data_IF_006744610631
#
_entry.id   IF_006744610631
#
_cell.length_a   1.000
_cell.length_b   1.000
_cell.length_c   1.000
_cell.angle_alpha   90.00
_cell.angle_beta   90.00
_cell.angle_gamma   90.00
#
_symmetry.space_group_name_H-M   'P 1'
#
loop_
_entity.id
_entity.type
_entity.pdbx_description
1 polymer ?
#
# COMPACT_ATOMS: atom_id res chain seq x y z
N UNK A 1 0.84 9.74 -10.40
CA UNK A 1 0.69 10.81 -8.67
C UNK A 1 1.39 12.03 -9.05
N UNK A 2 1.56 12.93 -8.58
CA UNK A 2 1.92 14.42 -8.25
C UNK A 2 1.90 13.98 -6.78
N UNK A 3 3.30 14.34 -6.26
CA UNK A 3 3.20 14.60 -4.91
C UNK A 3 3.40 16.64 -4.75
N UNK A 4 2.54 17.01 -3.75
CA UNK A 4 3.45 18.17 -2.95
C UNK A 4 4.70 18.81 -2.94
N UNK A 5 5.12 19.94 -3.01
CA UNK A 5 6.75 20.72 -2.76
C UNK A 5 7.03 19.75 -1.45
N UNK A 6 8.30 18.61 -1.46
CA UNK A 6 8.49 18.32 -0.45
C UNK A 6 9.63 18.87 -0.11
N UNK A 7 10.14 18.67 1.31
CA UNK A 7 11.19 19.41 2.29
C UNK A 7 11.92 18.36 2.76
N UNK A 8 12.90 18.24 2.15
CA UNK A 8 14.03 17.07 3.02
C UNK A 8 14.61 17.88 4.19
N UNK A 9 14.71 16.60 4.98
CA UNK A 9 15.61 16.34 6.49
C UNK A 9 15.70 14.94 7.01
N UNK A 10 16.62 14.84 8.40
CA UNK A 10 17.06 13.57 8.85
C UNK A 10 16.06 13.08 9.79
N UNK A 11 16.14 11.75 9.51
CA UNK A 11 14.81 11.35 10.77
C UNK A 11 15.68 11.40 11.45
N UNK A 12 15.45 11.46 13.02
CA UNK A 12 15.98 11.63 14.42
C UNK A 12 15.28 10.01 15.08
N UNK A 13 13.74 9.94 15.29
CA UNK A 13 13.45 9.07 15.43
C UNK A 13 11.59 8.61 14.88
N UNK A 14 10.97 7.77 15.28
CA UNK A 14 9.92 7.54 14.59
C UNK A 14 9.31 6.69 15.98
N UNK A 15 7.87 7.06 16.88
CA UNK A 15 7.74 6.72 17.84
C UNK A 15 5.69 7.02 18.04
N UNK A 16 5.47 6.67 18.89
CA UNK A 16 3.95 6.35 18.95
C UNK A 16 3.40 5.58 17.93
N UNK A 17 3.99 5.12 16.89
CA UNK A 17 3.41 4.36 15.67
C UNK A 17 3.20 6.02 14.42
N UNK A 18 2.88 7.18 15.05
CA UNK A 18 2.49 8.24 13.64
C UNK A 18 3.04 9.12 14.24
N UNK A 19 3.89 9.42 14.87
CA UNK A 19 5.12 10.68 15.41
C UNK A 19 6.46 10.15 14.80
N UNK A 20 7.03 11.35 14.12
CA UNK A 20 8.56 10.78 13.77
C UNK A 20 9.06 12.40 13.87
N UNK A 21 10.11 12.53 14.61
CA UNK A 21 11.15 13.78 14.68
C UNK A 21 12.27 13.97 13.62
N UNK A 22 12.16 15.22 12.87
CA UNK A 22 12.73 15.20 11.75
C UNK A 22 13.50 16.64 11.94
N UNK A 23 15.11 16.38 11.79
CA UNK A 23 15.83 17.47 11.71
C UNK A 23 16.01 18.22 9.87
N UNK A 24 15.75 19.41 9.51
CA UNK A 24 15.68 19.99 8.34
C UNK A 24 17.00 20.82 8.22
N UNK A 25 16.97 21.23 6.92
CA UNK A 25 18.38 21.65 6.45
C UNK A 25 19.12 22.91 6.77
N UNK A 26 17.90 23.59 7.54
CA UNK A 26 18.38 24.75 8.69
C UNK A 26 18.80 24.47 10.36
N UNK A 27 18.92 23.21 10.33
CA UNK A 27 18.82 22.44 11.65
C UNK A 27 17.77 22.75 12.50
N UNK A 28 16.62 22.95 12.40
CA UNK A 28 15.86 23.09 12.86
C UNK A 28 14.80 21.49 13.39
N UNK A 29 14.36 21.14 14.30
CA UNK A 29 13.64 19.82 14.21
C UNK A 29 12.13 20.12 14.37
N UNK A 30 11.42 19.39 13.78
CA UNK A 30 9.89 19.38 13.27
C UNK A 30 8.85 17.67 13.73
N UNK A 31 8.51 18.06 13.99
CA UNK A 31 7.43 16.44 14.39
C UNK A 31 6.85 16.79 13.41
N UNK A 32 6.12 15.29 12.27
CA UNK A 32 5.68 14.64 11.39
C UNK A 32 4.65 14.16 12.07
N UNK A 33 3.44 13.76 11.15
CA UNK A 33 3.14 12.95 11.42
C UNK A 33 3.07 11.48 10.07
N UNK A 34 3.50 10.74 11.11
CA UNK A 34 3.55 9.54 10.26
C UNK A 34 2.30 8.25 9.96
N UNK A 35 1.99 9.01 8.40
CA UNK A 35 0.87 7.78 7.77
C UNK A 35 0.60 6.70 7.76
N UNK A 36 2.15 6.19 7.95
CA UNK A 36 2.36 4.22 7.75
C UNK A 36 2.22 3.39 9.42
N UNK A 37 1.10 3.39 9.55
CA UNK A 37 0.88 2.11 10.58
C UNK A 37 1.55 0.75 10.86
N UNK A 38 2.32 0.34 9.74
CA UNK A 38 2.96 -0.64 10.11
C UNK A 38 4.27 -0.86 10.56
N UNK A 39 5.31 -1.89 10.77
CA UNK A 39 6.52 -2.13 11.33
C UNK A 39 7.32 -0.89 10.72
N UNK A 40 6.79 -0.37 9.43
CA UNK A 40 8.19 0.12 8.63
C UNK A 40 9.43 -0.24 8.40
N UNK A 41 9.91 -1.62 8.33
CA UNK A 41 11.05 -2.29 8.55
C UNK A 41 12.09 -1.77 7.69
N UNK A 42 13.15 -1.61 7.97
CA UNK A 42 13.72 -0.99 6.65
C UNK A 42 13.95 0.50 6.62
N UNK A 43 13.20 1.19 7.24
CA UNK A 43 12.36 2.16 6.47
C UNK A 43 11.79 3.54 7.36
N UNK A 44 12.93 3.27 8.80
CA UNK A 44 13.08 4.00 10.31
C UNK A 44 14.07 4.26 10.70
N UNK A 45 15.01 4.11 10.67
CA UNK A 45 16.04 4.10 10.61
C UNK A 45 16.82 5.75 10.94
N UNK A 46 17.38 6.01 12.52
CA UNK A 46 17.58 7.00 12.63
C UNK A 46 18.92 7.90 11.69
N UNK A 47 18.94 8.93 11.24
CA UNK A 47 19.85 9.04 9.96
C UNK A 47 19.79 8.86 8.81
N UNK A 48 18.19 8.63 8.32
CA UNK A 48 17.68 8.31 7.28
C UNK A 48 17.49 9.63 6.19
N UNK A 49 17.18 9.86 5.10
CA UNK A 49 16.99 10.90 4.73
C UNK A 49 15.62 10.66 4.22
N UNK A 50 14.39 11.83 4.44
CA UNK A 50 13.24 11.72 4.72
C UNK A 50 12.82 13.31 3.69
N UNK A 51 11.71 12.94 3.42
CA UNK A 51 10.66 13.87 2.53
C UNK A 51 9.25 14.06 3.09
N UNK A 52 9.23 14.99 3.64
CA UNK A 52 7.76 15.91 4.56
C UNK A 52 7.02 16.96 3.13
N UNK A 53 5.70 16.16 3.32
CA UNK A 53 4.87 17.20 2.93
C UNK A 53 4.64 18.38 3.65
N UNK A 54 4.61 19.69 3.82
CA UNK A 54 4.04 20.55 4.72
C UNK A 54 2.51 20.87 4.47
N UNK A 55 1.60 21.15 5.85
CA UNK A 55 0.25 21.15 5.42
C UNK A 55 0.01 22.57 6.50
N UNK A 56 -1.20 23.74 5.00
CA UNK A 56 -1.12 24.92 5.71
C UNK A 56 -2.93 24.92 6.05
N UNK A 57 -3.52 23.34 6.51
CA UNK A 57 -4.96 23.62 7.28
C UNK A 57 -4.40 23.71 8.75
N UNK A 58 -5.34 24.70 9.39
CA UNK A 58 -5.27 25.35 10.82
C UNK A 58 -5.46 24.67 11.71
N UNK A 59 -6.61 23.60 11.44
CA UNK A 59 -6.81 22.65 12.37
C UNK A 59 -6.49 21.25 12.15
N UNK A 60 -4.63 21.16 11.47
CA UNK A 60 -4.27 20.02 11.95
C UNK A 60 -3.09 20.25 13.21
N UNK A 61 -3.02 19.43 14.33
CA UNK A 61 -2.13 19.09 15.01
C UNK A 61 -0.40 19.74 14.77
N UNK A 62 -0.45 18.65 13.55
CA UNK A 62 1.36 18.22 12.97
C UNK A 62 1.31 19.53 11.84
N UNK A 63 1.79 20.34 11.56
CA UNK A 63 2.35 20.84 10.06
C UNK A 63 3.05 19.81 9.22
N UNK A 64 3.08 18.81 9.38
CA UNK A 64 4.50 18.39 8.14
C UNK A 64 3.78 16.59 8.60
N UNK A 65 3.58 16.27 7.11
CA UNK A 65 3.61 14.66 7.07
C UNK A 65 4.45 13.80 6.11
N UNK A 66 5.17 13.04 6.94
CA UNK A 66 6.06 12.02 5.97
C UNK A 66 5.56 11.36 4.88
N UNK A 67 6.20 11.76 4.18
CA UNK A 67 6.01 11.08 2.73
C UNK A 67 6.94 9.73 2.10
N UNK A 68 7.94 10.03 2.29
CA UNK A 68 8.99 9.44 1.38
C UNK A 68 10.04 9.19 2.39
N UNK A 69 11.01 7.97 2.18
CA UNK A 69 12.18 7.81 3.18
C UNK A 69 13.08 7.03 1.93
N UNK A 70 14.49 7.34 2.19
CA UNK A 70 15.66 6.79 1.53
C UNK A 70 16.12 5.45 2.10
N UNK A 71 15.73 4.50 1.88
CA UNK A 71 16.13 3.21 1.99
C UNK A 71 17.18 2.40 0.70
N UNK A 72 17.97 2.06 1.23
CA UNK A 72 18.90 0.79 0.18
C UNK A 72 19.41 1.73 -0.76
N UNK A 73 19.69 2.93 -0.98
CA UNK A 73 19.97 3.58 -1.87
C UNK A 73 18.79 3.81 -2.81
N UNK A 74 17.36 3.56 -2.50
CA UNK A 74 16.22 4.27 -3.05
C UNK A 74 15.45 5.04 -2.72
N UNK A 75 14.67 5.44 -3.02
CA UNK A 75 13.13 6.12 -2.82
C UNK A 75 11.94 5.23 -2.24
N UNK A 76 11.68 5.27 -1.25
CA UNK A 76 10.28 4.38 -0.80
C UNK A 76 9.13 5.46 -0.73
N UNK A 77 8.27 4.68 -1.26
CA UNK A 77 6.69 6.05 -0.82
C UNK A 77 6.09 5.56 0.66
N UNK A 78 6.30 5.71 1.92
CA UNK A 78 5.81 5.48 2.90
C UNK A 78 4.32 6.16 3.02
N UNK A 79 3.37 6.94 2.72
CA UNK A 79 2.36 7.33 2.72
C UNK A 79 1.26 6.22 2.38
N UNK A 80 0.83 5.13 3.14
CA UNK A 80 0.01 4.35 2.74
C UNK A 80 -1.25 5.15 1.96
N UNK A 81 -1.86 5.88 2.82
CA UNK A 81 -2.98 7.11 2.22
C UNK A 81 -3.14 7.24 1.19
N UNK A 82 -1.96 7.01 0.30
CA UNK A 82 -2.04 7.52 -1.13
C UNK A 82 -2.03 6.63 -2.10
N UNK A 83 -1.54 5.54 -1.87
CA UNK A 83 -1.46 3.89 -2.29
C UNK A 83 -2.85 3.48 -3.19
N UNK A 84 -4.58 3.67 -2.69
CA UNK A 84 -4.78 3.71 -3.23
C UNK A 84 -5.48 4.55 -4.51
N UNK A 85 -5.37 5.83 -4.18
CA UNK A 85 -5.61 6.46 -4.99
C UNK A 85 -4.31 6.67 -6.34
N UNK A 86 -2.85 6.34 -6.23
CA UNK A 86 -1.95 5.62 -6.90
C UNK A 86 -2.37 4.59 -7.76
N UNK A 87 -2.65 3.85 -7.39
CA UNK A 87 -3.51 2.44 -7.83
C UNK A 87 -4.40 2.90 -9.00
N UNK A 88 -6.41 3.73 -8.32
CA UNK A 88 -6.85 4.27 -8.90
C UNK A 88 -6.27 5.25 -10.10
N UNK A 89 -5.97 5.78 -9.88
CA UNK A 89 -4.75 6.90 -11.11
C UNK A 89 -4.16 5.59 -12.21
N UNK A 90 -3.40 4.46 -12.01
CA UNK A 90 -2.71 3.97 -12.83
C UNK A 90 -3.93 2.99 -13.63
N UNK A 91 -4.67 2.27 -12.61
CA UNK A 91 -6.07 2.31 -13.65
C UNK A 91 -6.68 2.85 -14.83
N UNK A 92 -7.28 3.93 -13.94
CA UNK A 92 -8.07 4.93 -15.00
C UNK A 92 -6.83 5.52 -16.06
N UNK A 93 -5.48 5.59 -16.25
CA UNK A 93 -4.71 6.08 -16.87
C UNK A 93 -4.35 4.56 -18.16
N UNK A 94 -5.05 3.75 -17.53
CA UNK A 94 -4.46 2.31 -18.26
C UNK A 94 -3.29 1.58 -18.28
N UNK A 95 -2.78 1.63 -17.29
CA UNK A 95 -1.24 1.74 -17.21
C UNK A 95 -0.98 -0.04 -16.49
N UNK A 96 -2.20 -0.46 -16.09
CA UNK A 96 -2.93 -1.98 -15.00
C UNK A 96 -3.86 -2.50 -16.57
N UNK A 97 -3.15 -3.23 -17.68
CA UNK A 97 -3.72 -3.71 -18.40
C UNK A 97 -4.59 -4.33 -17.66
N UNK A 98 -4.39 -5.36 -16.65
CA UNK A 98 -5.03 -6.42 -16.41
C UNK A 98 -6.53 -6.03 -15.61
N UNK A 99 -6.32 -4.69 -15.33
CA UNK A 99 -7.80 -4.34 -14.81
C UNK A 99 -8.52 -3.06 -15.80
N UNK A 100 -8.21 -3.25 -17.12
CA UNK A 100 -8.98 -2.67 -18.34
C UNK A 100 -10.58 -2.69 -18.75
N UNK A 101 -11.17 -1.87 -19.05
CA UNK A 101 -12.37 -1.86 -19.70
C UNK A 101 -13.31 -2.01 -18.85
N UNK A 102 -12.93 -1.60 -17.60
CA UNK A 102 -14.13 -1.05 -16.45
C UNK A 102 -15.03 0.90 -16.94
N UNK A 103 -15.51 0.79 -16.82
CA UNK A 103 -16.25 2.14 -16.87
C UNK A 103 -16.43 3.34 -15.63
N UNK A 104 -16.52 2.29 -14.64
CA UNK A 104 -16.16 2.92 -13.38
C UNK A 104 -15.64 2.72 -12.16
N UNK A 105 -14.73 3.39 -11.64
CA UNK A 105 -13.94 2.99 -10.33
C UNK A 105 -14.77 3.59 -8.88
N UNK A 106 -15.35 3.32 -7.64
CA UNK A 106 -15.70 3.75 -6.41
C UNK A 106 -14.52 2.71 -5.70
N UNK A 107 -14.51 4.39 -4.65
CA UNK A 107 -13.36 3.78 -3.22
C UNK A 107 -14.49 3.11 -2.18
N UNK A 108 -13.44 2.64 -1.39
CA UNK A 108 -14.06 2.31 0.09
C UNK A 108 -15.17 1.65 0.16
N UNK A 109 -15.56 0.63 -0.75
CA UNK A 109 -17.04 0.24 -0.77
C UNK A 109 -17.23 -0.85 0.03
N UNK A 110 -18.30 -0.69 1.10
CA UNK A 110 -18.60 -2.18 1.80
C UNK A 110 -19.12 -3.15 1.04
N UNK A 111 -18.30 -4.20 1.92
CA UNK A 111 -18.10 -5.78 1.50
C UNK A 111 -17.77 -7.13 1.99
N UNK A 112 -18.49 -8.32 2.23
CA UNK A 112 -18.26 -9.03 2.85
C UNK A 112 -19.85 -8.81 3.57
N UNK A 113 -20.09 -10.58 4.43
CA UNK A 113 -20.98 -10.60 5.18
C UNK A 113 -20.91 -9.79 6.50
N UNK A 114 -22.31 -10.23 7.17
CA UNK A 114 -22.34 -9.64 9.08
C UNK A 114 -21.69 -11.21 9.42
N UNK A 115 -20.66 -11.59 9.47
CA UNK A 115 -19.92 -13.05 10.61
C UNK A 115 -20.63 -13.79 11.31
N UNK A 116 -21.48 -12.63 12.19
CA UNK A 116 -22.49 -13.12 13.15
C UNK A 116 -21.60 -12.78 14.66
N UNK A 117 -20.45 -12.05 14.65
CA UNK A 117 -19.47 -11.72 15.20
C UNK A 117 -19.39 -10.07 15.69
N UNK A 118 -20.32 -9.13 15.40
CA UNK A 118 -20.57 -7.82 15.67
C UNK A 118 -19.50 -7.29 15.11
N UNK A 119 -19.16 -7.51 14.03
CA UNK A 119 -17.89 -6.48 13.95
C UNK A 119 -18.69 -5.56 12.58
N UNK A 120 -17.63 -4.70 12.12
CA UNK A 120 -17.87 -4.00 11.09
C UNK A 120 -17.86 -4.54 9.90
N UNK A 121 -18.56 -4.71 9.34
CA UNK A 121 -18.19 -4.32 7.85
C UNK A 121 -16.83 -4.51 6.93
N UNK A 122 -16.13 -4.62 6.20
CA UNK A 122 -15.07 -4.68 5.47
C UNK A 122 -15.15 -3.67 4.49
N UNK A 123 -14.47 -2.90 4.01
CA UNK A 123 -14.78 -1.93 2.59
C UNK A 123 -13.62 -2.25 1.80
N UNK A 124 -13.71 -2.79 0.67
CA UNK A 124 -12.63 -2.82 -0.70
C UNK A 124 -12.34 -1.44 -1.01
N UNK A 125 -10.89 -1.52 -1.13
CA UNK A 125 -10.42 -0.45 -1.48
C UNK A 125 -10.48 0.08 -2.99
N UNK A 126 -10.90 -0.91 -3.75
CA UNK A 126 -11.59 -0.19 -5.39
C UNK A 126 -12.92 -1.22 -5.44
N UNK A 127 -13.18 -0.28 -6.16
CA UNK A 127 -14.56 -1.41 -6.95
C UNK A 127 -14.71 -0.86 -8.18
N UNK A 128 -14.43 -1.95 -9.32
CA UNK A 128 -14.30 -1.90 -10.41
C UNK A 128 -15.83 -2.22 -11.42
N UNK A 129 -16.63 -1.32 -11.98
CA UNK A 129 -17.87 -2.19 -13.03
C UNK A 129 -17.85 -1.41 -14.01
N UNK A 130 -18.88 -2.46 -15.20
CA UNK A 130 -18.74 -2.13 -16.08
C UNK A 130 -20.38 -2.97 -16.67
N UNK A 131 -20.99 -2.25 -17.74
CA UNK A 131 -22.27 -3.23 -18.36
C UNK A 131 -21.89 -4.16 -19.03
N UNK A 132 -22.46 -5.44 -18.26
CA UNK A 132 -22.32 -6.70 -19.29
C UNK A 132 -21.15 -7.13 -18.72
N UNK A 133 -20.32 -6.92 -17.72
CA UNK A 133 -19.46 -7.60 -16.86
C UNK A 133 -19.39 -7.63 -15.16
N UNK A 134 -18.52 -9.02 -14.84
CA UNK A 134 -18.57 -9.21 -13.30
C UNK A 134 -18.01 -8.10 -12.61
N UNK A 135 -18.48 -7.41 -11.39
CA UNK A 135 -17.36 -6.56 -10.66
C UNK A 135 -16.49 -6.92 -10.48
N UNK A 136 -15.40 -5.72 -10.42
CA UNK A 136 -14.39 -6.15 -9.78
C UNK A 136 -13.70 -5.66 -8.26
N UNK A 137 -13.30 -6.91 -7.43
CA UNK A 137 -13.05 -6.25 -5.92
C UNK A 137 -11.64 -6.12 -6.12
N UNK A 138 -11.18 -4.68 -6.35
CA UNK A 138 -9.39 -5.05 -6.22
C UNK A 138 -8.96 -4.46 -4.31
N UNK A 139 -8.58 -5.48 -3.69
CA UNK A 139 -7.68 -4.79 -2.27
C UNK A 139 -6.51 -4.44 -2.64
N UNK A 140 -5.76 -3.38 -2.02
CA UNK A 140 -4.23 -2.79 -2.43
C UNK A 140 -3.41 -3.42 -0.94
N UNK A 141 -2.59 -3.21 -1.11
CA UNK A 141 -1.54 -3.20 -0.16
C UNK A 141 -0.59 -2.92 -0.72
N UNK A 142 0.31 -2.27 0.36
CA UNK A 142 1.24 -0.97 -0.20
C UNK A 142 2.78 -1.85 0.70
N UNK A 143 3.50 -1.93 -0.24
CA UNK A 143 4.88 -3.06 0.32
C UNK A 143 5.78 -2.11 -0.31
N UNK A 144 6.18 -2.32 1.46
CA UNK A 144 7.53 -1.28 1.49
C UNK A 144 8.62 -1.72 1.72
N UNK A 145 8.89 -2.72 2.85
CA UNK A 145 9.67 -3.89 3.51
C UNK A 145 10.01 -4.73 1.85
N UNK A 146 12.06 -4.43 1.20
CA UNK A 146 12.35 -5.18 0.79
C UNK A 146 13.46 -5.66 1.70
N UNK A 147 13.52 -6.54 1.50
CA UNK A 147 15.10 -7.70 1.88
C UNK A 147 15.56 -8.11 1.12
N UNK A 148 17.61 -8.30 1.53
CA UNK A 148 18.44 -8.81 0.21
C UNK A 148 18.21 -9.74 -0.57
N UNK A 149 18.14 -9.00 -1.60
CA UNK A 149 17.95 -10.05 -3.05
C UNK A 149 16.62 -9.67 -3.76
N UNK A 150 16.41 -8.34 -3.37
CA UNK A 150 15.05 -7.83 -4.75
C UNK A 150 13.95 -8.62 -4.48
N UNK A 151 13.57 -9.06 -3.38
CA UNK A 151 11.91 -9.36 -2.51
C UNK A 151 11.66 -8.40 -2.17
N UNK A 152 10.28 -8.18 -2.23
CA UNK A 152 9.38 -6.90 -1.32
C UNK A 152 8.47 -8.76 -0.54
N UNK A 153 8.09 -8.23 0.75
CA UNK A 153 7.51 -9.11 1.44
C UNK A 153 6.02 -8.45 1.86
N UNK A 154 5.20 -9.08 2.16
CA UNK A 154 4.22 -8.84 2.74
C UNK A 154 2.89 -10.03 3.82
N UNK A 155 2.66 -9.75 4.62
CA UNK A 155 2.90 -7.91 5.73
C UNK A 155 4.15 -8.24 6.41
N UNK A 156 4.42 -6.81 7.03
CA UNK A 156 5.47 -6.85 7.54
C UNK A 156 4.45 -6.65 9.06
N UNK A 157 4.49 -7.39 9.60
CA UNK A 157 3.67 -7.65 10.85
C UNK A 157 2.51 -8.07 10.72
N UNK A 158 2.39 -9.50 11.79
CA UNK A 158 0.72 -10.09 11.47
C UNK A 158 -0.39 -9.57 11.42
N UNK A 159 -1.04 -10.26 10.68
CA UNK A 159 -2.68 -9.29 10.36
C UNK A 159 -3.69 -10.26 9.99
N UNK A 160 -4.31 -10.31 11.32
CA UNK A 160 -5.36 -10.70 11.38
C UNK A 160 -6.33 -10.21 10.01
N UNK A 161 -6.58 -8.66 10.02
CA UNK A 161 -7.42 -7.84 9.46
C UNK A 161 -6.96 -8.56 7.38
N UNK A 162 -5.74 -8.59 7.31
CA UNK A 162 -5.55 -9.12 5.74
C UNK A 162 -6.06 -10.19 5.89
N UNK A 163 -5.66 -11.13 6.48
CA UNK A 163 -6.36 -12.92 6.38
C UNK A 163 -7.94 -12.74 6.08
N UNK A 164 -8.36 -12.32 7.18
CA UNK A 164 -9.99 -11.77 6.73
C UNK A 164 -10.35 -11.06 5.25
N UNK A 165 -9.89 -10.37 5.07
CA UNK A 165 -10.14 -9.75 3.95
C UNK A 165 -9.76 -10.47 2.52
N UNK A 166 -8.61 -11.67 2.56
CA UNK A 166 -8.52 -12.57 1.62
C UNK A 166 -9.85 -13.64 1.34
N UNK A 167 -10.36 -14.24 2.67
CA UNK A 167 -11.36 -14.48 2.81
C UNK A 167 -12.82 -13.94 2.36
N UNK A 168 -12.74 -12.62 2.20
CA UNK A 168 -13.91 -12.18 1.62
C UNK A 168 -13.56 -12.17 0.60
N UNK A 169 -12.68 -11.85 -0.39
CA UNK A 169 -12.19 -11.67 -1.69
C UNK A 169 -12.86 -13.32 -2.28
N UNK A 170 -12.22 -14.34 -1.80
CA UNK A 170 -12.93 -15.87 -2.12
C UNK A 170 -14.51 -16.27 -2.08
N UNK A 171 -15.00 -15.27 -1.08
CA UNK A 171 -16.51 -15.14 -1.13
C UNK A 171 -16.93 -14.08 -2.18
N UNK A 172 -16.10 -13.32 -2.58
CA UNK A 172 -16.75 -12.39 -3.77
C UNK A 172 -16.49 -13.36 -4.99
N UNK A 173 -15.44 -13.87 -5.71
CA UNK A 173 -15.69 -15.11 -6.23
C UNK A 173 -16.28 -16.53 -6.43
N UNK A 174 -16.93 -16.90 -5.23
CA UNK A 174 -17.98 -17.92 -5.25
C UNK A 174 -19.10 -17.30 -5.71
N UNK A 175 -19.58 -16.17 -5.36
CA UNK A 175 -20.47 -15.16 -6.34
C UNK A 175 -20.62 -14.94 -7.62
N UNK A 176 -19.35 -15.28 -8.38
CA UNK A 176 -19.49 -14.86 -9.65
C UNK A 176 -18.93 -13.32 -9.85
N UNK A 177 -18.13 -12.53 -8.90
CA UNK A 177 -17.71 -11.35 -9.24
C UNK A 177 -15.93 -11.89 -9.33
N UNK A 178 -15.27 -11.17 -9.67
CA UNK A 178 -13.70 -11.08 -9.90
C UNK A 178 -13.42 -10.32 -8.70
N UNK A 179 -12.05 -10.74 -8.16
CA UNK A 179 -11.46 -10.13 -6.99
C UNK A 179 -9.97 -10.09 -7.22
N UNK A 180 -8.95 -9.09 -7.17
CA UNK A 180 -7.94 -9.07 -7.29
C UNK A 180 -7.41 -8.40 -6.49
N UNK A 181 -6.11 -8.88 -5.49
CA UNK A 181 -4.80 -8.55 -4.46
C UNK A 181 -3.94 -7.73 -5.26
N UNK A 182 -3.84 -6.84 -5.04
CA UNK A 182 -3.09 -5.81 -5.84
C UNK A 182 -2.05 -5.21 -4.64
N UNK A 183 -1.16 -5.51 -4.31
CA UNK A 183 0.57 -5.44 -4.06
C UNK A 183 1.09 -3.97 -5.21
N UNK A 184 0.79 -3.21 -4.14
CA UNK A 184 1.75 -1.75 -5.13
C UNK A 184 2.85 -1.71 -4.43
N UNK A 185 3.64 -1.76 -5.25
CA UNK A 185 5.48 -1.83 -4.56
C UNK A 185 5.84 -0.60 -4.79
N UNK A 186 6.09 0.17 -3.56
CA UNK A 186 6.48 1.38 -3.61
C UNK A 186 7.86 1.96 -3.56
N UNK A 187 8.40 0.89 -4.12
CA UNK A 187 10.63 0.85 -3.84
C UNK A 187 11.04 0.64 -5.47
N UNK A 188 12.23 1.28 -5.85
CA UNK A 188 12.37 0.49 -7.64
C UNK A 188 13.18 -0.47 -7.33
N UNK A 189 13.75 -0.64 -6.65
CA UNK A 189 14.79 -2.36 -6.26
C UNK A 189 13.94 -3.64 -5.71
N UNK A 190 13.11 -3.73 -5.98
CA UNK A 190 11.91 -4.60 -6.05
C UNK A 190 11.46 -5.54 -6.81
N UNK A 191 11.86 -6.42 -7.66
CA UNK A 191 11.87 -7.71 -8.57
C UNK A 191 10.56 -8.49 -8.46
N UNK A 192 10.19 -8.68 -7.48
CA UNK A 192 9.41 -9.86 -6.94
C UNK A 192 8.48 -9.80 -5.82
N UNK A 193 7.43 -9.92 -5.56
CA UNK A 193 6.80 -9.85 -4.35
C UNK A 193 6.48 -11.10 -3.81
N UNK A 194 6.67 -11.89 -2.07
CA UNK A 194 6.28 -12.90 -1.54
C UNK A 194 5.70 -12.64 -0.39
N UNK A 195 4.85 -13.59 0.04
CA UNK A 195 3.86 -13.38 1.17
C UNK A 195 5.16 -13.68 1.83
N UNK A 196 5.16 -12.82 3.22
CA UNK A 196 5.94 -13.29 4.04
C UNK A 196 5.69 -14.49 5.30
N UNK A 197 5.48 -15.71 4.51
CA UNK A 197 5.76 -16.50 5.78
C UNK A 197 6.29 -16.77 7.11
N UNK A 198 7.31 -16.56 7.23
CA UNK A 198 8.27 -16.17 8.37
C UNK A 198 7.67 -15.09 9.49
N UNK A 199 6.66 -14.33 8.35
CA UNK A 199 6.04 -13.32 9.80
C UNK A 199 4.68 -13.98 10.09
N UNK A 200 4.04 -13.87 8.73
CA UNK A 200 2.63 -14.31 9.04
C UNK A 200 2.25 -15.57 8.18
N UNK A 201 2.76 -16.93 8.95
CA UNK A 201 2.63 -18.27 8.26
C UNK A 201 0.95 -18.26 7.92
N UNK A 202 -0.06 -17.51 8.51
CA UNK A 202 -1.35 -17.81 8.25
C UNK A 202 -1.91 -17.17 7.19
N UNK A 203 -1.52 -15.56 7.10
CA UNK A 203 -1.46 -14.76 5.71
C UNK A 203 -1.22 -15.85 4.52
N UNK A 204 0.27 -16.19 4.59
CA UNK A 204 0.72 -17.09 3.28
C UNK A 204 -0.35 -18.33 3.43
N UNK A 205 -0.61 -18.77 4.13
CA UNK A 205 -1.63 -20.52 3.46
C UNK A 205 -2.55 -19.72 3.21
N UNK A 206 -3.59 -18.74 3.93
CA UNK A 206 -4.55 -17.97 3.39
C UNK A 206 -4.43 -17.53 2.05
N UNK A 207 -3.32 -16.77 1.66
CA UNK A 207 -3.11 -16.20 0.12
C UNK A 207 -3.55 -17.27 -0.88
N UNK A 208 -2.12 -18.79 -0.82
CA UNK A 208 -2.33 -19.75 -1.24
C UNK A 208 -3.83 -20.16 -1.36
N UNK A 209 -4.23 -20.57 -0.78
CA UNK A 209 -5.38 -21.05 -0.81
C UNK A 209 -6.71 -20.59 -1.89
N UNK A 210 -6.24 -18.81 -1.23
CA UNK A 210 -7.79 -18.17 -2.51
C UNK A 210 -7.24 -17.72 -3.60
N UNK A 211 -5.99 -18.04 -3.95
CA UNK A 211 -5.74 -17.97 -4.92
C UNK A 211 -6.08 -19.56 -5.89
N UNK A 212 -6.23 -20.60 -5.03
CA UNK A 212 -6.57 -21.44 -5.87
C UNK A 212 -8.36 -21.65 -5.86
N UNK A 213 -8.99 -20.78 -5.29
CA UNK A 213 -10.34 -20.38 -5.35
C UNK A 213 -10.57 -19.56 -6.86
N UNK A 214 -9.62 -18.86 -7.59
CA UNK A 214 -9.59 -17.93 -8.58
C UNK A 214 -9.58 -16.43 -8.21
N UNK A 215 -9.64 -15.89 -6.73
CA UNK A 215 -8.55 -14.67 -6.38
C UNK A 215 -7.33 -14.20 -7.20
N UNK A 216 -7.39 -13.61 -7.82
CA UNK A 216 -6.22 -12.91 -8.87
C UNK A 216 -4.95 -12.12 -8.08
N UNK A 217 -3.75 -11.95 -8.36
CA UNK A 217 -3.21 -11.37 -7.85
C UNK A 217 -2.26 -10.51 -8.45
N UNK A 218 -1.98 -9.18 -8.70
CA UNK A 218 -1.22 -8.53 -9.08
C UNK A 218 0.28 -7.91 -8.43
N UNK A 219 1.33 -7.81 -8.79
CA UNK A 219 2.32 -6.68 -8.21
C UNK A 219 2.74 -5.73 -9.21
N UNK A 220 3.21 -4.72 -8.72
CA UNK A 220 3.38 -3.70 -9.57
C UNK A 220 4.45 -2.91 -8.87
N UNK A 221 5.70 -2.41 -9.94
CA UNK A 221 6.69 -1.50 -9.18
C UNK A 221 6.15 -0.36 -9.27
N UNK A 222 6.54 0.69 -8.84
CA UNK A 222 6.98 2.04 -8.69
C UNK A 222 7.38 2.97 -8.98
N UNK A 223 8.20 3.90 -9.82
CA UNK A 223 9.18 4.95 -9.96
C UNK A 223 8.34 5.63 -9.28
N UNK A 224 9.83 6.04 -7.82
CA UNK A 224 9.61 7.02 -6.85
C UNK A 224 10.23 7.84 -6.97
N UNK A 225 9.54 9.40 -6.96
CA UNK A 225 10.31 10.55 -6.78
C UNK A 225 9.89 11.64 -6.27
N UNK A 226 10.83 12.80 -5.67
CA UNK A 226 10.60 13.95 -5.01
C UNK A 226 9.05 14.52 -5.60
N UNK A 227 9.00 14.41 -6.66
CA UNK A 227 7.97 14.89 -7.65
C UNK A 227 6.73 14.18 -7.59
N UNK A 228 7.03 13.34 -7.41
CA UNK A 228 5.89 12.27 -7.64
C UNK A 228 5.71 11.04 -7.87
N UNK A 229 4.69 10.17 -7.52
CA UNK A 229 4.53 8.66 -7.90
C UNK A 229 4.20 8.23 -9.01
N UNK A 230 4.58 7.12 -9.96
CA UNK A 230 4.05 6.43 -11.17
C UNK A 230 3.96 5.08 -10.80
N UNK A 231 3.02 4.45 -10.70
CA UNK A 231 3.36 2.76 -11.34
C UNK A 231 3.69 2.44 -12.74
N UNK A 232 4.70 1.32 -12.36
CA UNK A 232 5.91 1.48 -13.62
C UNK A 232 5.89 0.46 -14.36
N UNK A 233 5.99 -1.20 -13.87
CA UNK A 233 6.64 -2.10 -14.24
C UNK A 233 5.31 -3.20 -13.22
N UNK A 234 4.54 -4.27 -14.29
CA UNK A 234 4.57 -5.58 -13.66
C UNK A 234 5.64 -6.51 -12.87
N UNK A 235 5.18 -7.19 -11.76
CA UNK A 235 6.54 -8.13 -10.85
C UNK A 235 6.03 -9.00 -10.49
N UNK A 236 6.72 -9.90 -11.08
CA UNK A 236 5.82 -10.97 -10.30
C UNK A 236 5.63 -11.42 -8.78
N UNK A 237 4.42 -12.56 -8.19
CA UNK A 237 4.35 -13.07 -7.16
C UNK A 237 4.40 -14.11 -7.16
N UNK A 238 5.71 -14.51 -6.20
CA UNK A 238 6.05 -15.77 -5.87
C UNK A 238 5.20 -16.36 -4.40
N UNK A 239 4.31 -17.25 -4.72
CA UNK A 239 3.59 -18.07 -3.60
C UNK A 239 4.01 -19.41 -3.13
#
# INVERSE_FOLDING_TARGET
MQLPLLTEGRLLRRYQRFLADVELADGSVVTAHCPNTGSMQGCKDPGSRVWLSPSDNPQRKLAWTWELVEADGVLVGLHTGRTNALVREAIEAGAVAELAGYGAIRGEVPYGGDNGRGGKRSRIDLLLTEAGRPPCYVEVKNVTAAVAGGIGYFPDAVTERGTKHLNEMADEVAKGNRAVLFFCVQRGDVDEVRPADHIDPEYGRTLRRVLGLGVEVLAYGADVRPEGIRLWRPLPVVC
#
